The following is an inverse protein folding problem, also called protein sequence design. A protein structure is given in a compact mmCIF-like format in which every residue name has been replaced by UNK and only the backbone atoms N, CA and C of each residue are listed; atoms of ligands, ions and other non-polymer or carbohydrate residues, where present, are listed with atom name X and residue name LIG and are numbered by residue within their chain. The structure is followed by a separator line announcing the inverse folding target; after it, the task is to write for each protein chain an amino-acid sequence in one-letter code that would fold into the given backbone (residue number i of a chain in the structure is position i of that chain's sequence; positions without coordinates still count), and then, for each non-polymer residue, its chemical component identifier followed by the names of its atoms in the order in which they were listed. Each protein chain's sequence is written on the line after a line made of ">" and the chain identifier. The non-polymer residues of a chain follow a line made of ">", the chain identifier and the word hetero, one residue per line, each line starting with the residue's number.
data_IF_102080662006
#
_entry.id   IF_102080662006
#
_cell.length_a   1.000
_cell.length_b   1.000
_cell.length_c   1.000
_cell.angle_alpha   90.00
_cell.angle_beta   90.00
_cell.angle_gamma   90.00
#
_symmetry.space_group_name_H-M   'P 1'
#
loop_
_entity.id
_entity.type
_entity.pdbx_description
1 polymer ?
#
# COMPACT_ATOMS: atom_id res chain seq x y z
N UNK A 1 -15.13 -11.04 10.36
CA UNK A 1 -14.54 -9.69 11.07
C UNK A 1 -14.16 -8.54 9.88
N UNK A 2 -14.90 -7.82 9.39
CA UNK A 2 -13.93 -6.92 8.63
C UNK A 2 -12.50 -6.34 9.42
N UNK A 3 -11.82 -6.23 9.12
CA UNK A 3 -10.37 -5.51 9.16
C UNK A 3 -10.52 -4.61 8.59
N UNK A 4 -10.87 -3.47 9.28
CA UNK A 4 -10.75 -1.80 8.19
C UNK A 4 -9.81 -1.85 7.87
N UNK A 5 -8.74 -2.38 6.73
CA UNK A 5 -7.71 -1.67 6.97
C UNK A 5 -7.50 -0.43 6.89
N UNK A 6 -6.35 -0.39 8.43
CA UNK A 6 -6.08 1.31 8.02
C UNK A 6 -5.37 2.17 7.65
N UNK A 7 -6.22 2.02 5.93
CA UNK A 7 -5.61 2.16 4.70
C UNK A 7 -6.35 3.25 4.07
N UNK A 8 -5.92 4.45 3.30
CA UNK A 8 -6.89 5.24 2.40
C UNK A 8 -6.67 4.78 1.08
N UNK A 9 -6.83 4.75 -0.17
CA UNK A 9 -7.00 4.28 -1.32
C UNK A 9 -8.16 5.58 -2.20
N UNK A 10 -7.52 6.29 -3.20
CA UNK A 10 -8.31 6.98 -3.83
C UNK A 10 -7.87 6.77 -5.35
N UNK A 11 -8.73 6.12 -6.23
CA UNK A 11 -9.07 5.87 -7.76
C UNK A 11 -10.86 6.38 -7.86
N UNK A 12 -10.69 6.49 -9.65
CA UNK A 12 -11.82 6.34 -9.97
C UNK A 12 -12.61 5.22 -10.01
N UNK A 13 -13.86 5.27 -9.54
CA UNK A 13 -15.06 4.90 -9.41
C UNK A 13 -14.89 3.74 -10.81
N UNK A 14 -14.89 4.35 -11.71
CA UNK A 14 -15.21 4.73 -13.23
C UNK A 14 -14.01 5.10 -14.47
N UNK A 15 -13.40 4.14 -15.49
CA UNK A 15 -12.65 4.76 -15.99
C UNK A 15 -12.41 3.87 -18.02
N UNK A 16 -12.25 4.72 -18.32
CA UNK A 16 -12.20 4.25 -20.21
C UNK A 16 -11.57 3.01 -19.95
N UNK A 17 -12.21 2.02 -21.25
CA UNK A 17 -11.30 1.12 -21.69
C UNK A 17 -9.81 2.02 -22.42
N UNK A 18 -8.31 1.70 -22.24
CA UNK A 18 -7.73 1.85 -22.53
C UNK A 18 -7.11 3.03 -21.78
N UNK A 19 -7.94 3.77 -20.99
CA UNK A 19 -7.03 5.09 -20.24
C UNK A 19 -6.15 4.76 -19.51
N UNK A 20 -5.48 5.61 -19.17
CA UNK A 20 -4.09 5.55 -17.99
C UNK A 20 -4.73 6.34 -16.70
N UNK A 21 -4.77 5.98 -15.27
CA UNK A 21 -6.07 6.47 -14.83
C UNK A 21 -4.61 6.45 -13.22
N UNK A 22 -4.59 7.37 -12.48
CA UNK A 22 -3.98 7.89 -11.00
C UNK A 22 -4.29 6.65 -10.28
N UNK A 23 -3.47 5.96 -9.40
CA UNK A 23 -4.00 5.33 -8.49
C UNK A 23 -3.05 5.74 -6.74
N UNK A 24 -3.33 6.03 -6.18
CA UNK A 24 -3.09 7.13 -4.88
C UNK A 24 -3.31 5.95 -3.84
N UNK A 25 -2.42 5.98 -2.71
CA UNK A 25 -2.63 4.75 -1.74
C UNK A 25 -2.01 5.68 -0.78
N UNK A 26 -2.34 5.20 0.70
CA UNK A 26 -1.67 5.95 2.07
C UNK A 26 -1.88 4.55 3.12
N UNK A 27 -1.18 4.14 4.16
CA UNK A 27 -1.30 3.30 5.23
C UNK A 27 -0.55 3.89 6.21
N UNK A 28 -1.73 3.88 7.35
CA UNK A 28 -1.24 4.42 8.70
C UNK A 28 -0.51 3.10 9.05
N UNK A 29 1.12 3.55 9.24
CA UNK A 29 1.96 2.81 10.26
C UNK A 29 3.46 4.18 10.32
N UNK A 30 3.79 3.66 12.30
CA UNK A 30 4.92 4.76 12.05
C UNK A 30 6.41 4.32 11.23
N UNK A 31 6.64 3.45 10.71
CA UNK A 31 7.78 3.03 9.93
C UNK A 31 9.05 3.29 10.88
N UNK A 32 8.93 2.54 11.86
CA UNK A 32 10.06 2.43 13.08
C UNK A 32 11.31 2.04 12.44
N UNK A 33 12.17 3.02 12.04
CA UNK A 33 13.71 2.58 11.41
C UNK A 33 14.41 1.57 11.94
N UNK A 34 14.22 1.60 13.55
CA UNK A 34 15.19 1.03 14.17
C UNK A 34 16.63 2.12 14.73
N UNK A 35 17.06 3.39 14.16
CA UNK A 35 17.70 4.10 14.59
C UNK A 35 17.46 4.63 15.86
N UNK A 36 16.30 5.03 16.45
CA UNK A 36 15.53 5.61 17.47
C UNK A 36 16.34 5.23 18.83
N UNK A 37 16.75 5.82 19.91
CA UNK A 37 16.76 5.50 20.90
C UNK A 37 16.18 5.65 22.26
N UNK A 38 15.57 5.05 23.18
CA UNK A 38 14.85 5.58 24.34
C UNK A 38 15.29 6.95 25.14
N UNK A 39 14.70 7.62 25.88
CA UNK A 39 15.02 8.27 26.66
C UNK A 39 16.18 7.68 27.66
N UNK A 40 16.15 6.24 28.19
CA UNK A 40 16.97 5.66 28.92
C UNK A 40 18.64 5.28 27.86
N UNK A 41 18.45 5.58 26.31
CA UNK A 41 19.36 5.28 25.47
C UNK A 41 19.22 4.07 25.06
N UNK A 42 17.82 3.13 25.12
CA UNK A 42 18.05 1.52 24.81
C UNK A 42 17.58 1.70 23.30
N UNK A 43 18.36 0.83 22.16
CA UNK A 43 17.82 1.07 20.66
C UNK A 43 15.97 0.57 20.58
N UNK A 44 15.37 1.16 19.87
CA UNK A 44 14.12 0.68 19.94
C UNK A 44 14.36 -0.10 18.52
N UNK A 45 13.44 -1.38 18.95
CA UNK A 45 13.15 -2.75 17.70
C UNK A 45 12.82 -1.76 16.39
N UNK A 46 13.25 -1.73 15.08
CA UNK A 46 12.89 -2.08 13.93
C UNK A 46 11.47 -2.72 13.47
N UNK A 47 9.94 -1.87 12.92
CA UNK A 47 9.42 -1.89 12.87
C UNK A 47 8.78 -1.37 11.70
N UNK A 48 9.31 -1.88 10.51
CA UNK A 48 8.72 -1.34 8.88
C UNK A 48 7.60 -2.27 8.40
N UNK A 49 7.07 -1.58 7.26
CA UNK A 49 6.37 -2.09 6.16
C UNK A 49 7.74 -2.69 5.54
N UNK A 50 7.89 -4.02 4.80
CA UNK A 50 8.78 -4.64 3.96
C UNK A 50 8.19 -4.41 2.33
N UNK A 51 6.93 -4.61 2.33
CA UNK A 51 7.04 -4.59 0.93
C UNK A 51 5.13 -4.13 1.22
N UNK A 52 4.88 -3.54 -0.38
CA UNK A 52 3.99 -3.12 -0.95
C UNK A 52 3.77 -3.94 -2.41
N UNK A 53 2.68 -4.33 -2.92
CA UNK A 53 1.87 -4.87 -3.93
C UNK A 53 0.85 -3.93 -3.96
N UNK A 54 0.47 -4.08 -5.96
CA UNK A 54 -1.24 -4.07 -6.05
C UNK A 54 -1.20 -5.05 -7.02
N UNK A 55 -2.29 -5.81 -7.08
CA UNK A 55 -2.72 -6.39 -7.94
C UNK A 55 -4.11 -5.91 -8.75
N UNK A 56 -4.50 -6.18 -10.26
CA UNK A 56 -5.28 -5.45 -10.94
C UNK A 56 -5.91 -6.95 -11.37
N UNK A 57 -6.84 -7.45 -10.54
CA UNK A 57 -7.62 -8.91 -11.33
C UNK A 57 -6.32 -9.86 -10.52
N UNK A 58 -5.62 -10.46 -11.56
CA UNK A 58 -4.72 -11.55 -11.64
C UNK A 58 -3.44 -10.94 -12.27
N UNK A 59 -3.28 -9.68 -12.68
CA UNK A 59 -1.99 -9.30 -12.80
C UNK A 59 -1.90 -8.29 -11.71
N UNK A 60 -0.10 -8.53 -11.30
CA UNK A 60 0.86 -7.16 -10.82
C UNK A 60 1.05 -5.92 -11.78
N UNK A 61 0.43 -5.31 -11.14
CA UNK A 61 0.61 -3.70 -11.72
C UNK A 61 1.61 -2.46 -10.87
N UNK A 62 1.95 -2.90 -9.69
CA UNK A 62 3.39 -2.21 -8.89
C UNK A 62 3.55 -3.02 -7.61
N UNK A 63 4.74 -2.84 -7.23
CA UNK A 63 5.68 -3.45 -6.20
C UNK A 63 6.70 -2.58 -5.68
N UNK A 64 6.82 -2.38 -4.51
CA UNK A 64 7.80 -1.70 -4.05
C UNK A 64 8.43 -2.57 -2.59
N UNK A 65 9.56 -2.51 -2.43
CA UNK A 65 10.18 -2.92 -1.39
C UNK A 65 11.11 -1.85 -0.55
N UNK A 66 10.54 -1.59 0.48
CA UNK A 66 10.33 -0.73 1.31
C UNK A 66 11.75 -1.05 2.57
N UNK A 67 12.75 0.38 2.89
CA UNK A 67 13.59 -0.07 3.99
C UNK A 67 13.45 0.76 4.98
N UNK A 68 14.08 0.64 5.78
CA UNK A 68 14.38 1.75 6.99
C UNK A 68 14.47 3.12 6.39
N UNK A 69 14.62 3.80 5.74
CA UNK A 69 14.59 5.16 4.87
C UNK A 69 13.32 5.56 4.70
N UNK A 70 12.16 4.84 4.93
CA UNK A 70 10.95 5.01 4.37
C UNK A 70 9.72 5.90 5.45
N UNK A 71 9.77 7.28 5.19
CA UNK A 71 8.76 7.60 6.11
C UNK A 71 7.40 7.00 6.47
N UNK A 72 7.15 7.55 7.84
CA UNK A 72 5.71 7.01 8.56
C UNK A 72 4.36 7.58 7.11
N UNK A 73 3.78 6.56 7.64
CA UNK A 73 2.69 6.70 6.77
C UNK A 73 2.65 6.46 5.34
N UNK A 74 3.05 5.67 4.81
CA UNK A 74 3.82 5.65 3.36
C UNK A 74 2.94 5.71 2.52
N UNK A 75 2.82 6.35 1.21
CA UNK A 75 2.09 6.69 0.78
C UNK A 75 2.89 6.14 -1.18
N UNK A 76 2.01 6.09 -2.16
CA UNK A 76 2.60 5.42 -3.21
C UNK A 76 1.32 6.02 -4.24
N UNK A 77 2.02 6.51 -5.29
CA UNK A 77 0.94 7.20 -6.43
C UNK A 77 1.81 6.83 -8.22
N UNK A 78 0.77 5.89 -8.50
CA UNK A 78 1.27 5.35 -9.68
C UNK A 78 -0.23 5.79 -10.67
N UNK A 79 0.61 4.92 -12.21
CA UNK A 79 -0.61 5.09 -13.32
C UNK A 79 -0.90 3.61 -13.17
N UNK A 80 -1.82 2.91 -13.60
CA UNK A 80 -2.19 1.84 -14.66
C UNK A 80 -3.64 2.54 -15.52
N UNK A 81 -3.12 1.27 -16.43
CA UNK A 81 -4.07 0.89 -17.50
C UNK A 81 -5.14 0.67 -17.60
N UNK A 82 -6.54 1.12 -17.69
CA UNK A 82 -7.64 0.24 -17.42
C UNK A 82 -8.19 -0.94 -18.80
N UNK A 83 -7.58 -1.82 -18.30
CA UNK A 83 -8.43 -2.61 -19.35
C UNK A 83 -9.54 -3.51 -19.38
N UNK A 84 -10.14 -4.19 -17.98
CA UNK A 84 -11.39 -4.71 -17.84
C UNK A 84 -11.95 -4.48 -16.34
N UNK A 85 -13.09 -4.29 -16.23
CA UNK A 85 -13.96 -4.50 -14.99
C UNK A 85 -13.09 -5.24 -14.13
N UNK A 86 -12.95 -4.71 -12.77
CA UNK A 86 -12.49 -5.96 -11.38
C UNK A 86 -11.85 -5.09 -10.44
N UNK A 87 -11.39 -5.86 -9.48
CA UNK A 87 -10.06 -5.24 -8.41
C UNK A 87 -9.06 -5.13 -8.59
N UNK A 88 -9.02 -4.08 -7.69
CA UNK A 88 -7.78 -3.64 -7.22
C UNK A 88 -7.32 -3.80 -5.82
N UNK A 89 -6.56 -4.60 -5.52
CA UNK A 89 -5.92 -5.65 -4.61
C UNK A 89 -5.01 -4.97 -3.77
N UNK A 90 -4.73 -4.15 -3.00
CA UNK A 90 -3.54 -3.60 -2.40
C UNK A 90 -2.98 -4.65 -1.16
N UNK A 91 -2.25 -5.38 -1.04
CA UNK A 91 -0.97 -5.51 0.08
C UNK A 91 0.02 -4.77 0.30
N UNK A 92 -0.12 -4.70 2.08
CA UNK A 92 1.34 -4.52 2.46
C UNK A 92 2.22 -5.35 3.31
N UNK A 93 2.85 -5.45 3.62
CA UNK A 93 3.56 -6.59 4.35
C UNK A 93 4.85 -5.65 5.03
N UNK A 94 4.90 -6.30 6.68
CA UNK A 94 6.05 -5.89 7.38
C UNK A 94 6.93 -6.99 8.11
N UNK A 95 7.51 -6.32 8.80
CA UNK A 95 8.16 -6.78 10.17
C UNK A 95 6.64 -7.15 11.56
N UNK A 96 7.25 -8.40 12.08
CA UNK A 96 6.52 -8.69 13.40
C UNK A 96 4.85 -9.16 12.93
N UNK A 97 4.64 -9.84 11.58
CA UNK A 97 3.61 -10.37 10.84
C UNK A 97 2.98 -9.12 10.71
N UNK A 98 2.98 -7.98 10.83
CA UNK A 98 2.13 -7.20 10.06
C UNK A 98 2.00 -7.48 8.53
N UNK A 99 0.39 -7.72 8.27
CA UNK A 99 -0.27 -7.44 7.23
C UNK A 99 -1.22 -6.80 7.34
N UNK A 100 -1.55 -5.89 5.96
CA UNK A 100 -3.06 -5.56 6.12
C UNK A 100 -3.16 -5.58 4.05
N UNK A 101 -4.51 -5.86 3.62
CA UNK A 101 -5.26 -5.76 2.02
C UNK A 101 -6.22 -4.68 2.38
N UNK A 102 -6.36 -4.09 1.20
CA UNK A 102 -7.05 -3.55 1.02
C UNK A 102 -7.88 -3.60 -0.58
N UNK A 103 -9.27 -4.05 -0.72
CA UNK A 103 -10.09 -4.36 -1.95
C UNK A 103 -10.57 -3.25 -2.62
N UNK A 104 -10.28 -2.34 -3.66
CA UNK A 104 -11.36 -1.29 -4.46
C UNK A 104 -11.85 -1.92 -6.29
N UNK A 105 -13.25 -1.90 -5.91
CA UNK A 105 -13.90 -2.38 -7.67
C UNK A 105 -13.69 -0.71 -8.68
N UNK A 106 -13.27 -1.22 -9.65
CA UNK A 106 -13.48 -0.41 -10.67
C UNK A 106 -14.26 -0.88 -11.51
N UNK A 107 -15.30 -0.13 -11.91
CA UNK A 107 -15.84 -0.27 -13.78
C UNK A 107 -15.06 0.32 -14.68
N UNK A 108 -14.84 -0.37 -15.97
CA UNK A 108 -14.43 -0.46 -17.02
C UNK A 108 -15.66 -0.07 -17.92
N UNK A 109 -15.97 1.04 -18.77
CA UNK A 109 -16.54 1.35 -20.22
C UNK A 109 -15.88 1.19 -21.11
#
# INVERSE_FOLDING_TARGET
>A
MSVIADALVTVPTTVIKGQIFEIRTLVRHDMESGFRHTEQGVRVPRRIIREFSCMYNDLEVFRATLYPGTSANPMFVFYCRAEKSGDLVFRWVGDNDYQTIYRKPILVT
#
